data_IF_125246857967
#
_entry.id   IF_125246857967
#
_cell.length_a   1.000
_cell.length_b   1.000
_cell.length_c   1.000
_cell.angle_alpha   90.00
_cell.angle_beta   90.00
_cell.angle_gamma   90.00
#
_symmetry.space_group_name_H-M   'P 1'
#
loop_
_entity.id
_entity.type
_entity.pdbx_description
1 polymer ?
#
# COMPACT_ATOMS: atom_id res chain seq x y z
N UNK A 1 -2.86 -26.19 -16.23
CA UNK A 1 -3.71 -25.96 -15.85
C UNK A 1 -3.35 -27.25 -14.54
N UNK A 2 -3.31 -28.49 -15.41
CA UNK A 2 -3.04 -29.69 -14.55
C UNK A 2 -1.57 -28.92 -13.17
N UNK A 3 -1.19 -28.23 -13.44
CA UNK A 3 -0.41 -27.42 -12.02
C UNK A 3 -1.03 -26.86 -10.88
N UNK A 4 -2.43 -26.47 -11.44
CA UNK A 4 -3.10 -26.22 -10.20
C UNK A 4 -4.21 -26.92 -9.89
N UNK A 5 -5.33 -27.68 -11.09
CA UNK A 5 -5.98 -28.65 -10.27
C UNK A 5 -5.42 -30.11 -11.61
N UNK A 6 -5.53 -30.99 -10.79
CA UNK A 6 -5.07 -32.33 -11.42
C UNK A 6 -4.01 -33.13 -10.43
N UNK A 7 -3.18 -34.32 -10.91
CA UNK A 7 -2.62 -35.05 -10.41
C UNK A 7 -1.65 -34.69 -10.14
N UNK A 8 -0.85 -33.78 -10.94
CA UNK A 8 0.49 -33.04 -10.68
C UNK A 8 0.58 -31.81 -9.97
N UNK A 9 -0.84 -31.06 -9.21
CA UNK A 9 -0.96 -30.10 -8.82
C UNK A 9 0.20 -29.53 -7.62
N UNK A 10 0.41 -28.47 -7.45
CA UNK A 10 1.76 -27.91 -6.87
C UNK A 10 1.34 -26.78 -6.15
N UNK A 11 2.34 -26.43 -5.39
CA UNK A 11 2.04 -25.03 -4.46
C UNK A 11 3.09 -23.82 -4.80
N UNK A 12 3.33 -24.12 -6.13
CA UNK A 12 4.11 -23.20 -6.47
C UNK A 12 3.35 -21.94 -6.79
N UNK A 13 3.99 -20.26 -5.91
CA UNK A 13 3.42 -19.00 -6.08
C UNK A 13 2.34 -19.22 -4.85
N UNK A 14 1.58 -19.71 -4.45
CA UNK A 14 0.54 -20.12 -3.87
C UNK A 14 0.95 -19.13 -2.48
N UNK A 15 0.14 -18.79 -1.78
CA UNK A 15 0.40 -17.95 -0.31
C UNK A 15 0.57 -19.38 0.60
N UNK A 16 -0.06 -20.26 0.40
CA UNK A 16 0.33 -21.34 1.41
C UNK A 16 2.23 -21.97 1.57
N UNK A 17 2.57 -21.77 0.71
CA UNK A 17 4.12 -21.52 0.41
C UNK A 17 4.72 -21.01 1.22
N UNK A 18 4.34 -19.52 1.78
CA UNK A 18 5.20 -18.48 2.47
C UNK A 18 4.46 -18.36 3.48
N UNK A 19 3.48 -19.01 3.60
CA UNK A 19 2.74 -19.01 5.11
C UNK A 19 3.43 -19.89 5.91
N UNK A 20 3.82 -21.28 5.43
CA UNK A 20 4.74 -22.17 6.17
C UNK A 20 5.92 -21.62 7.05
N UNK A 21 6.74 -20.41 6.30
CA UNK A 21 7.42 -19.59 7.38
C UNK A 21 7.43 -18.78 7.73
N UNK A 22 5.99 -17.73 7.15
CA UNK A 22 5.61 -16.65 7.12
C UNK A 22 6.25 -15.38 6.44
N UNK A 23 5.77 -14.06 6.32
CA UNK A 23 6.53 -12.80 5.85
C UNK A 23 7.22 -12.11 7.25
N UNK A 24 8.15 -11.90 7.02
CA UNK A 24 9.34 -11.16 8.32
C UNK A 24 9.87 -10.67 7.40
N UNK A 25 10.14 -9.14 7.74
CA UNK A 25 11.20 -8.66 7.26
C UNK A 25 10.91 -6.56 7.99
N UNK A 26 11.94 -6.15 7.41
CA UNK A 26 11.80 -4.54 7.90
C UNK A 26 10.68 -3.85 7.17
N UNK A 27 9.47 -3.42 8.15
CA UNK A 27 8.27 -2.52 7.42
C UNK A 27 8.78 -1.20 7.20
N UNK A 28 8.52 -0.40 6.26
CA UNK A 28 8.85 0.79 6.04
C UNK A 28 7.15 1.57 5.91
N UNK A 29 6.72 2.55 6.51
CA UNK A 29 6.02 3.43 6.15
C UNK A 29 6.21 4.50 5.77
N UNK A 30 5.28 5.41 4.21
CA UNK A 30 5.63 5.94 3.88
C UNK A 30 4.14 6.84 3.89
N UNK A 31 3.78 7.93 4.99
CA UNK A 31 2.38 8.79 5.29
C UNK A 31 2.34 9.80 4.11
N UNK A 32 2.00 9.13 2.84
CA UNK A 32 1.80 10.04 1.51
C UNK A 32 0.77 10.70 1.77
N UNK A 33 -0.41 9.96 2.64
CA UNK A 33 -2.05 10.88 3.25
C UNK A 33 -1.45 12.29 3.91
N UNK A 34 -0.36 11.99 4.89
CA UNK A 34 0.03 13.51 5.97
C UNK A 34 0.42 14.61 5.35
N UNK A 35 1.52 13.89 4.25
CA UNK A 35 2.91 14.61 3.42
C UNK A 35 1.50 15.25 2.15
N UNK A 36 0.66 14.42 1.69
CA UNK A 36 -0.36 15.68 0.63
C UNK A 36 -0.94 16.72 1.12
N UNK A 37 -1.46 16.63 2.34
CA UNK A 37 -2.43 17.59 3.00
C UNK A 37 -1.37 18.75 3.32
N UNK A 38 0.01 18.46 3.71
CA UNK A 38 0.75 19.33 3.99
C UNK A 38 1.21 20.19 2.91
N UNK A 39 1.44 19.58 1.80
CA UNK A 39 1.78 20.27 0.39
C UNK A 39 0.76 20.55 -0.62
N UNK A 40 -0.69 20.68 -0.19
CA UNK A 40 -2.07 21.35 -0.73
C UNK A 40 -1.92 20.34 -2.23
N UNK A 41 -1.83 18.96 -1.71
CA UNK A 41 -1.77 18.55 -2.94
C UNK A 41 -3.47 17.15 -2.75
N UNK A 42 -4.30 18.04 -3.83
CA UNK A 42 -5.50 16.79 -3.40
C UNK A 42 -6.10 15.83 -4.10
N UNK A 43 -6.77 15.22 -3.82
CA UNK A 43 -6.76 13.99 -4.71
C UNK A 43 -8.52 13.81 -4.18
N UNK A 44 -9.03 13.15 -5.54
CA UNK A 44 -10.43 13.23 -6.16
C UNK A 44 -10.49 11.43 -5.34
N UNK A 45 -11.53 10.84 -4.52
CA UNK A 45 -11.45 9.63 -4.16
C UNK A 45 -12.43 9.41 -4.76
N UNK A 46 -13.17 9.46 -5.51
CA UNK A 46 -14.01 9.00 -6.28
C UNK A 46 -13.66 8.47 -8.22
N UNK A 47 -11.94 9.24 -7.69
CA UNK A 47 -11.40 8.85 -9.00
C UNK A 47 -9.69 7.93 -9.04
N UNK A 48 -9.44 7.22 -9.22
CA UNK A 48 -8.19 6.81 -9.78
C UNK A 48 -7.00 8.02 -9.67
N UNK A 49 -6.77 7.98 -8.94
CA UNK A 49 -5.98 9.01 -9.12
C UNK A 49 -4.21 8.34 -8.75
N UNK A 50 -3.30 8.43 -9.81
CA UNK A 50 -2.24 7.48 -9.61
C UNK A 50 -1.62 8.48 -8.64
N UNK A 51 -0.33 7.68 -7.83
CA UNK A 51 0.51 8.51 -7.42
C UNK A 51 1.94 8.63 -7.50
N UNK A 52 2.31 9.36 -7.83
CA UNK A 52 3.95 9.52 -8.85
C UNK A 52 4.74 9.00 -8.08
N UNK A 53 6.33 8.60 -8.74
CA UNK A 53 7.03 8.18 -7.98
C UNK A 53 7.80 9.20 -7.22
N UNK A 54 8.13 10.40 -7.64
CA UNK A 54 8.64 11.37 -7.00
C UNK A 54 7.60 11.70 -5.83
N UNK A 55 6.55 11.65 -5.78
CA UNK A 55 6.01 11.80 -4.36
C UNK A 55 6.45 11.17 -3.30
N UNK A 56 6.81 9.81 -3.67
CA UNK A 56 6.82 8.52 -2.93
C UNK A 56 8.69 8.99 -2.32
N UNK A 57 9.29 9.51 -3.05
CA UNK A 57 10.50 9.75 -2.74
C UNK A 57 10.75 11.11 -1.67
N UNK A 58 9.86 12.04 -2.04
CA UNK A 58 9.62 13.37 -1.36
C UNK A 58 8.76 12.80 0.17
N UNK A 59 8.19 11.77 0.14
CA UNK A 59 7.42 11.62 1.50
C UNK A 59 8.19 11.06 2.26
N UNK A 60 9.57 10.38 1.90
CA UNK A 60 10.49 9.54 2.23
C UNK A 60 11.84 9.88 2.75
N UNK A 61 11.63 11.51 1.93
CA UNK A 61 13.34 12.85 2.07
C UNK A 61 12.39 13.29 3.23
N UNK A 62 10.61 13.86 3.53
CA UNK A 62 10.16 14.76 4.41
C UNK A 62 10.39 13.98 5.91
N UNK A 63 10.56 12.30 5.54
CA UNK A 63 9.82 12.11 6.85
C UNK A 63 11.48 11.52 6.95
N UNK A 64 12.59 11.67 6.74
CA UNK A 64 13.94 10.98 7.02
C UNK A 64 14.15 9.40 7.16
N UNK A 65 13.03 8.89 6.17
CA UNK A 65 12.69 7.62 6.04
C UNK A 65 13.86 7.05 4.74
N UNK A 66 14.80 6.01 5.30
CA UNK A 66 15.67 5.25 4.54
C UNK A 66 15.02 3.77 3.78
N UNK A 67 15.42 3.82 2.54
CA UNK A 67 14.40 2.62 1.81
C UNK A 67 15.63 1.63 1.30
N UNK A 68 15.66 0.48 1.86
CA UNK A 68 16.83 -0.31 1.78
C UNK A 68 16.11 -2.09 1.05
N UNK A 69 16.81 -1.99 0.18
CA UNK A 69 16.69 -3.62 -0.59
C UNK A 69 16.15 -4.18 0.61
N UNK A 70 15.18 -5.19 0.14
CA UNK A 70 14.07 -6.14 1.02
C UNK A 70 13.63 -5.45 2.07
N UNK A 71 12.66 -4.41 1.97
CA UNK A 71 11.72 -3.89 2.59
C UNK A 71 10.55 -3.88 2.36
N UNK A 72 9.59 -4.31 3.21
CA UNK A 72 8.25 -4.33 3.18
C UNK A 72 7.51 -2.73 3.21
N UNK A 73 6.91 -2.30 2.10
CA UNK A 73 6.62 -0.90 1.93
C UNK A 73 5.16 -0.54 2.00
N UNK A 74 4.79 -0.15 2.93
CA UNK A 74 3.46 0.42 2.94
C UNK A 74 3.26 1.59 2.75
N UNK A 75 2.18 2.10 1.85
CA UNK A 75 1.97 3.79 1.51
C UNK A 75 0.70 3.90 1.95
N UNK A 76 0.48 4.69 3.16
CA UNK A 76 -0.58 5.46 3.68
C UNK A 76 -1.05 6.52 2.79
N UNK A 77 -2.54 6.37 2.10
CA UNK A 77 -2.75 7.06 0.75
C UNK A 77 -4.16 7.59 1.38
N UNK A 78 -4.68 7.33 2.89
CA UNK A 78 -5.97 7.98 3.66
C UNK A 78 -7.27 7.03 3.45
N UNK A 79 -8.03 7.81 4.43
CA UNK A 79 -9.28 7.07 4.35
C UNK A 79 -9.98 7.03 2.93
N UNK A 80 -10.12 5.51 3.27
CA UNK A 80 -11.97 5.54 1.90
C UNK A 80 -12.95 5.75 2.41
N UNK A 81 -13.23 6.62 2.87
CA UNK A 81 -14.71 6.80 2.80
C UNK A 81 -15.25 8.22 2.91
N UNK A 82 -16.33 8.30 2.36
CA UNK A 82 -17.47 9.31 2.15
C UNK A 82 -18.72 8.64 1.68
N UNK A 83 -18.95 7.58 2.34
CA UNK A 83 -20.87 6.83 2.19
C UNK A 83 -21.39 7.25 3.53
N UNK A 84 -20.98 7.76 4.66
CA UNK A 84 -21.40 7.57 5.70
C UNK A 84 -21.46 8.95 6.98
N UNK A 85 -20.38 10.32 6.34
CA UNK A 85 -19.98 10.74 7.74
C UNK A 85 -20.72 12.40 7.14
N UNK A 86 -21.45 12.56 6.29
CA UNK A 86 -22.03 14.10 5.74
C UNK A 86 -23.74 14.31 5.97
N UNK A 87 -24.18 13.22 6.80
CA UNK A 87 -25.46 13.37 7.21
C UNK A 87 -25.55 13.12 8.61
N UNK A 88 -24.67 13.92 9.47
CA UNK A 88 -25.12 13.97 11.01
C UNK A 88 -24.48 15.40 11.55
N UNK A 89 -24.26 16.36 10.46
CA UNK A 89 -24.12 17.72 11.07
C UNK A 89 -24.57 18.81 9.74
N UNK A 90 -25.97 18.44 9.08
CA UNK A 90 -26.70 19.35 8.77
C UNK A 90 -28.16 19.12 8.73
#
# INVERSE_FOLDING_TARGET
>A
MDDIAGPNKNNANGVQAWAEKGIVGRGILLDYHKWRLANNIDIDIFKTSPIPLKHLKAVAESQGTEIKFGDILFIRVGKLHPIYIDKQFA
#
